data_IF_277390804187
#
_entry.id   IF_277390804187
#
_cell.length_a   1.000
_cell.length_b   1.000
_cell.length_c   1.000
_cell.angle_alpha   90.00
_cell.angle_beta   90.00
_cell.angle_gamma   90.00
#
_symmetry.space_group_name_H-M   'P 1'
#
loop_
_entity.id
_entity.type
_entity.pdbx_description
1 polymer ?
2 non-polymer ?
3 non-polymer ?
4 non-polymer ?
5 non-polymer ?
6 water ?
#
# COMPACT_ATOMS: atom_id res chain seq x y z
N UNK A 4 -16.61 -13.40 31.54
CA UNK A 4 -16.37 -14.34 32.67
C UNK A 4 -14.89 -14.74 32.73
N UNK A 5 -14.63 -15.89 33.34
CA UNK A 5 -13.27 -16.41 33.50
C UNK A 5 -12.86 -17.30 32.34
N UNK A 6 -13.68 -18.30 32.03
CA UNK A 6 -13.38 -19.21 30.94
C UNK A 6 -13.23 -18.46 29.62
N UNK A 7 -13.86 -17.29 29.54
CA UNK A 7 -13.80 -16.47 28.34
C UNK A 7 -12.45 -15.79 28.25
N UNK A 8 -12.00 -15.24 29.38
CA UNK A 8 -10.71 -14.56 29.45
C UNK A 8 -9.60 -15.54 29.07
N UNK A 9 -9.83 -16.82 29.32
CA UNK A 9 -8.86 -17.87 29.01
C UNK A 9 -8.87 -18.13 27.50
N UNK A 10 -10.07 -18.27 26.94
CA UNK A 10 -10.25 -18.51 25.52
C UNK A 10 -9.55 -17.42 24.72
N UNK A 11 -9.88 -16.17 25.05
CA UNK A 11 -9.31 -15.02 24.37
C UNK A 11 -7.79 -14.96 24.49
N UNK A 12 -7.25 -15.51 25.57
CA UNK A 12 -5.80 -15.51 25.74
C UNK A 12 -5.14 -16.40 24.70
N UNK A 13 -5.62 -17.63 24.57
CA UNK A 13 -5.04 -18.55 23.61
C UNK A 13 -5.22 -18.02 22.19
N UNK A 14 -6.40 -17.46 21.91
CA UNK A 14 -6.69 -16.92 20.59
C UNK A 14 -5.70 -15.81 20.25
N UNK A 15 -5.52 -14.86 21.17
CA UNK A 15 -4.58 -13.78 20.93
C UNK A 15 -3.15 -14.30 20.82
N UNK A 16 -2.81 -15.31 21.61
CA UNK A 16 -1.48 -15.88 21.54
C UNK A 16 -1.25 -16.52 20.16
N UNK A 17 -2.24 -17.27 19.69
CA UNK A 17 -2.13 -17.93 18.39
C UNK A 17 -2.04 -16.95 17.23
N UNK A 18 -2.75 -15.83 17.33
CA UNK A 18 -2.69 -14.83 16.27
C UNK A 18 -1.29 -14.22 16.25
N UNK A 19 -0.76 -13.92 17.43
CA UNK A 19 0.59 -13.35 17.52
C UNK A 19 1.58 -14.32 16.88
N UNK A 20 1.39 -15.61 17.13
CA UNK A 20 2.28 -16.62 16.57
C UNK A 20 2.25 -16.65 15.04
N UNK A 21 1.06 -16.69 14.46
CA UNK A 21 0.95 -16.73 13.00
C UNK A 21 1.48 -15.44 12.37
N UNK A 22 1.18 -14.30 12.98
CA UNK A 22 1.66 -13.03 12.45
C UNK A 22 3.18 -12.95 12.59
N UNK A 23 3.69 -13.49 13.70
CA UNK A 23 5.12 -13.48 13.92
C UNK A 23 5.83 -14.31 12.87
N UNK A 24 5.29 -15.49 12.56
CA UNK A 24 5.88 -16.36 11.55
C UNK A 24 5.88 -15.63 10.21
N UNK A 25 4.74 -15.06 9.84
CA UNK A 25 4.63 -14.34 8.57
C UNK A 25 5.60 -13.16 8.47
N UNK A 26 5.78 -12.41 9.56
CA UNK A 26 6.70 -11.29 9.51
C UNK A 26 8.16 -11.75 9.54
N UNK A 27 8.46 -12.75 10.36
CA UNK A 27 9.83 -13.27 10.43
C UNK A 27 10.31 -13.73 9.06
N UNK A 28 9.40 -14.33 8.28
CA UNK A 28 9.78 -14.81 6.96
C UNK A 28 9.63 -13.75 5.87
N UNK A 29 9.33 -12.52 6.27
CA UNK A 29 9.20 -11.43 5.32
C UNK A 29 8.01 -11.49 4.39
N UNK A 30 6.97 -12.22 4.79
CA UNK A 30 5.78 -12.35 3.97
C UNK A 30 4.88 -11.13 4.10
N UNK A 31 5.14 -10.32 5.13
CA UNK A 31 4.34 -9.13 5.38
C UNK A 31 5.06 -8.15 6.29
N UNK A 32 4.62 -6.89 6.23
CA UNK A 32 5.17 -5.82 7.05
C UNK A 32 4.02 -5.23 7.85
N UNK A 33 4.20 -5.16 9.17
CA UNK A 33 3.17 -4.62 10.05
C UNK A 33 3.55 -3.20 10.48
N UNK A 34 2.64 -2.25 10.29
CA UNK A 34 2.87 -0.86 10.68
C UNK A 34 1.60 -0.39 11.37
N UNK A 35 1.65 -0.29 12.69
CA UNK A 35 0.48 0.12 13.43
C UNK A 35 -0.55 -0.97 13.26
N UNK A 36 -1.75 -0.62 12.79
CA UNK A 36 -2.81 -1.59 12.60
C UNK A 36 -2.91 -2.04 11.15
N UNK A 37 -1.97 -1.58 10.32
CA UNK A 37 -1.97 -1.92 8.91
C UNK A 37 -0.90 -2.95 8.54
N UNK A 38 -1.28 -3.88 7.68
CA UNK A 38 -0.37 -4.92 7.22
C UNK A 38 -0.18 -4.79 5.71
N UNK A 39 1.07 -4.72 5.27
CA UNK A 39 1.38 -4.61 3.85
C UNK A 39 1.95 -5.93 3.38
N UNK A 40 1.70 -6.27 2.13
CA UNK A 40 2.20 -7.52 1.57
C UNK A 40 2.15 -7.46 0.05
N UNK A 41 3.03 -8.19 -0.62
CA UNK A 41 3.04 -8.21 -2.07
C UNK A 41 3.11 -9.64 -2.59
N UNK A 42 2.51 -9.88 -3.75
CA UNK A 42 2.55 -11.22 -4.35
C UNK A 42 3.74 -11.28 -5.30
N UNK A 43 4.55 -10.22 -5.28
CA UNK A 43 5.73 -10.16 -6.13
C UNK A 43 5.46 -9.89 -7.60
N UNK A 44 4.19 -9.73 -7.96
CA UNK A 44 3.82 -9.47 -9.35
C UNK A 44 3.89 -8.00 -9.76
N UNK A 45 4.20 -7.77 -11.03
CA UNK A 45 4.27 -6.43 -11.60
C UNK A 45 3.19 -6.31 -12.66
N UNK A 46 2.12 -5.60 -12.33
CA UNK A 46 1.01 -5.42 -13.25
C UNK A 46 0.48 -4.00 -13.17
N UNK A 47 -0.48 -3.66 -14.03
CA UNK A 47 -1.03 -2.31 -14.03
C UNK A 47 -1.97 -2.07 -12.85
N UNK A 48 -2.40 -0.81 -12.72
CA UNK A 48 -3.28 -0.39 -11.64
C UNK A 48 -4.53 -1.25 -11.46
N UNK A 49 -5.34 -1.37 -12.51
CA UNK A 49 -6.57 -2.15 -12.43
C UNK A 49 -6.32 -3.60 -12.02
N UNK A 50 -5.21 -4.17 -12.47
CA UNK A 50 -4.88 -5.55 -12.13
C UNK A 50 -4.53 -5.64 -10.65
N UNK A 51 -3.64 -4.77 -10.20
CA UNK A 51 -3.24 -4.75 -8.80
C UNK A 51 -4.47 -4.66 -7.91
N UNK A 52 -5.33 -3.68 -8.18
CA UNK A 52 -6.55 -3.48 -7.40
C UNK A 52 -7.36 -4.76 -7.27
N UNK A 53 -7.47 -5.49 -8.37
CA UNK A 53 -8.22 -6.73 -8.40
C UNK A 53 -7.57 -7.76 -7.49
N UNK A 54 -6.26 -7.94 -7.64
CA UNK A 54 -5.52 -8.89 -6.83
C UNK A 54 -5.70 -8.62 -5.35
N UNK A 55 -5.60 -7.35 -4.96
CA UNK A 55 -5.74 -6.99 -3.56
C UNK A 55 -7.14 -7.23 -3.02
N UNK A 56 -8.15 -6.74 -3.73
CA UNK A 56 -9.53 -6.93 -3.29
C UNK A 56 -9.87 -8.43 -3.22
N UNK A 57 -9.30 -9.20 -4.14
CA UNK A 57 -9.53 -10.63 -4.20
C UNK A 57 -8.95 -11.34 -2.97
N UNK A 58 -7.90 -10.76 -2.40
CA UNK A 58 -7.26 -11.33 -1.22
C UNK A 58 -7.90 -10.80 0.06
N UNK A 59 -8.90 -9.94 -0.11
CA UNK A 59 -9.59 -9.39 1.05
C UNK A 59 -9.02 -8.07 1.53
N UNK A 60 -8.15 -7.46 0.73
CA UNK A 60 -7.56 -6.19 1.12
C UNK A 60 -7.77 -5.10 0.08
N UNK A 61 -6.83 -4.17 0.03
CA UNK A 61 -6.89 -3.05 -0.92
C UNK A 61 -5.50 -2.67 -1.39
N UNK A 62 -5.43 -2.01 -2.55
CA UNK A 62 -4.14 -1.57 -3.05
C UNK A 62 -3.61 -0.62 -1.98
N UNK A 63 -2.37 -0.82 -1.58
CA UNK A 63 -1.76 -0.02 -0.52
C UNK A 63 -1.67 1.48 -0.78
N UNK A 64 -1.81 2.25 0.29
CA UNK A 64 -1.70 3.71 0.23
C UNK A 64 -1.17 4.20 1.57
N UNK A 65 -0.01 4.88 1.56
CA UNK A 65 0.57 5.38 2.81
C UNK A 65 -0.12 6.65 3.29
N UNK A 66 -0.48 6.68 4.58
CA UNK A 66 -1.13 7.85 5.15
C UNK A 66 -0.26 8.48 6.23
N UNK A 67 0.90 7.88 6.47
CA UNK A 67 1.84 8.40 7.46
C UNK A 67 3.24 8.13 6.95
N UNK A 68 4.24 8.87 7.45
CA UNK A 68 5.62 8.67 7.02
C UNK A 68 6.08 7.23 7.22
N UNK A 69 5.71 6.65 8.36
CA UNK A 69 6.08 5.27 8.67
C UNK A 69 5.46 4.30 7.68
N UNK A 70 4.21 4.52 7.31
CA UNK A 70 3.56 3.64 6.35
C UNK A 70 4.23 3.81 4.99
N UNK A 71 4.62 5.04 4.68
CA UNK A 71 5.26 5.32 3.41
C UNK A 71 6.60 4.59 3.34
N UNK A 72 7.36 4.63 4.43
CA UNK A 72 8.66 3.99 4.48
C UNK A 72 8.56 2.47 4.41
N UNK A 73 7.47 1.92 4.92
CA UNK A 73 7.29 0.47 4.90
C UNK A 73 7.11 0.04 3.45
N UNK A 74 6.25 0.75 2.73
CA UNK A 74 6.00 0.43 1.33
C UNK A 74 7.26 0.63 0.50
N UNK A 75 7.99 1.71 0.78
CA UNK A 75 9.22 2.00 0.06
C UNK A 75 10.23 0.85 0.18
N UNK A 76 10.30 0.25 1.36
CA UNK A 76 11.24 -0.85 1.58
C UNK A 76 10.88 -2.06 0.73
N UNK A 77 9.59 -2.26 0.49
CA UNK A 77 9.15 -3.38 -0.34
C UNK A 77 9.53 -3.08 -1.78
N UNK A 78 9.34 -1.83 -2.19
CA UNK A 78 9.68 -1.40 -3.54
C UNK A 78 11.18 -1.58 -3.75
N UNK A 79 11.95 -1.22 -2.72
CA UNK A 79 13.40 -1.34 -2.76
C UNK A 79 13.78 -2.82 -2.84
N UNK A 80 13.12 -3.62 -2.00
CA UNK A 80 13.34 -5.06 -1.93
C UNK A 80 13.16 -5.74 -3.29
N UNK A 81 12.05 -5.44 -3.96
CA UNK A 81 11.78 -6.03 -5.27
C UNK A 81 12.32 -5.17 -6.40
N UNK A 82 12.96 -4.06 -6.05
CA UNK A 82 13.53 -3.15 -7.02
C UNK A 82 12.55 -2.80 -8.14
N UNK A 83 11.44 -2.18 -7.78
CA UNK A 83 10.42 -1.80 -8.76
C UNK A 83 9.50 -0.73 -8.16
N UNK A 84 8.91 0.11 -9.01
CA UNK A 84 8.00 1.15 -8.53
C UNK A 84 6.71 0.49 -8.06
N UNK A 85 5.98 1.18 -7.20
CA UNK A 85 4.73 0.66 -6.66
C UNK A 85 3.57 1.61 -6.92
N UNK A 86 2.46 1.10 -7.45
CA UNK A 86 1.29 1.95 -7.67
C UNK A 86 0.61 2.08 -6.33
N UNK A 87 0.26 3.31 -5.96
CA UNK A 87 -0.41 3.56 -4.68
C UNK A 87 -1.92 3.70 -4.88
N UNK A 88 -2.67 3.46 -3.81
CA UNK A 88 -4.11 3.55 -3.88
C UNK A 88 -4.66 4.96 -3.88
N UNK A 89 -4.52 5.64 -5.02
CA UNK A 89 -5.03 7.01 -5.16
C UNK A 89 -5.08 7.39 -6.63
N UNK A 90 -6.02 8.26 -6.97
CA UNK A 90 -6.18 8.73 -8.34
C UNK A 90 -6.43 10.23 -8.36
N UNK A 91 -6.11 10.86 -9.49
CA UNK A 91 -6.28 12.30 -9.64
C UNK A 91 -7.73 12.75 -9.83
N UNK A 92 -8.08 13.86 -9.20
CA UNK A 92 -9.43 14.42 -9.29
C UNK A 92 -9.67 15.02 -10.67
N UNK A 93 -10.79 15.71 -10.81
CA UNK A 93 -11.14 16.38 -12.06
C UNK A 93 -10.12 17.50 -12.23
N UNK A 94 -9.88 18.23 -11.15
CA UNK A 94 -8.93 19.32 -11.14
C UNK A 94 -7.52 18.75 -11.09
N UNK A 95 -6.79 18.79 -12.22
CA UNK A 95 -5.43 18.25 -12.24
C UNK A 95 -4.59 18.74 -11.07
N UNK A 96 -3.65 17.91 -10.63
CA UNK A 96 -2.80 18.27 -9.51
C UNK A 96 -3.40 17.83 -8.19
N UNK A 97 -4.70 17.55 -8.19
CA UNK A 97 -5.39 17.11 -6.98
C UNK A 97 -5.70 15.62 -7.01
N UNK A 98 -5.32 14.91 -5.95
CA UNK A 98 -5.55 13.47 -5.88
C UNK A 98 -6.42 13.06 -4.70
N UNK A 99 -7.14 11.96 -4.87
CA UNK A 99 -8.00 11.46 -3.81
C UNK A 99 -7.81 9.96 -3.60
N UNK A 100 -8.07 9.50 -2.38
CA UNK A 100 -7.97 8.08 -2.08
C UNK A 100 -9.12 7.46 -2.85
N UNK A 101 -9.06 6.15 -3.08
CA UNK A 101 -10.12 5.50 -3.84
C UNK A 101 -11.50 5.60 -3.19
N UNK A 102 -11.54 5.79 -1.87
CA UNK A 102 -12.82 5.91 -1.18
C UNK A 102 -13.41 7.29 -1.45
N UNK A 103 -12.66 8.11 -2.20
CA UNK A 103 -13.12 9.44 -2.54
C UNK A 103 -12.47 10.57 -1.76
N UNK A 104 -12.12 10.31 -0.50
CA UNK A 104 -11.51 11.33 0.35
C UNK A 104 -10.30 12.00 -0.28
N UNK A 105 -10.03 13.23 0.16
CA UNK A 105 -8.90 14.01 -0.33
C UNK A 105 -7.61 13.51 0.32
N UNK A 106 -6.55 13.40 -0.47
CA UNK A 106 -5.26 12.94 0.03
C UNK A 106 -4.68 13.93 1.03
N UNK A 107 -4.27 13.43 2.19
CA UNK A 107 -3.69 14.30 3.21
C UNK A 107 -2.17 14.18 3.14
N UNK A 108 -1.64 13.06 3.61
CA UNK A 108 -0.19 12.84 3.57
C UNK A 108 0.26 12.66 2.12
N UNK A 109 1.36 13.31 1.76
CA UNK A 109 1.92 13.20 0.40
C UNK A 109 3.43 13.17 0.52
N UNK A 110 4.11 12.64 -0.50
CA UNK A 110 5.56 12.59 -0.48
C UNK A 110 6.07 12.68 -1.91
N UNK A 111 5.54 13.65 -2.64
CA UNK A 111 5.90 13.87 -4.03
C UNK A 111 7.38 14.13 -4.22
N UNK A 112 7.93 13.61 -5.30
CA UNK A 112 9.32 13.84 -5.63
C UNK A 112 9.34 15.33 -6.03
N UNK A 113 10.41 16.06 -5.69
CA UNK A 113 10.47 17.48 -6.06
C UNK A 113 10.01 17.76 -7.49
N UNK A 114 9.02 18.63 -7.63
CA UNK A 114 8.53 18.96 -8.96
C UNK A 114 7.23 18.25 -9.29
N UNK A 115 6.98 17.12 -8.62
CA UNK A 115 5.76 16.35 -8.86
C UNK A 115 4.63 16.83 -7.94
N UNK A 116 3.38 16.66 -8.38
CA UNK A 116 2.96 16.06 -9.65
C UNK A 116 2.92 17.14 -10.73
N UNK A 117 3.15 16.75 -11.98
CA UNK A 117 3.13 17.72 -13.07
C UNK A 117 2.73 17.16 -14.43
N UNK A 118 1.73 16.28 -14.43
CA UNK A 118 1.27 15.69 -15.68
C UNK A 118 0.00 16.33 -16.22
N UNK A 119 -0.51 17.34 -15.52
CA UNK A 119 -1.72 18.06 -15.92
C UNK A 119 -2.91 17.20 -16.37
N UNK A 120 -3.32 16.25 -15.52
CA UNK A 120 -4.46 15.41 -15.85
C UNK A 120 -4.22 14.29 -16.85
N UNK A 121 -3.00 14.20 -17.38
CA UNK A 121 -2.67 13.15 -18.34
C UNK A 121 -2.28 11.88 -17.59
N UNK A 122 -1.83 12.05 -16.35
CA UNK A 122 -1.40 10.94 -15.51
C UNK A 122 -2.24 10.87 -14.23
N UNK A 123 -3.32 10.10 -14.29
CA UNK A 123 -4.25 9.95 -13.19
C UNK A 123 -3.72 9.15 -11.99
N UNK A 124 -2.80 8.22 -12.25
CA UNK A 124 -2.25 7.39 -11.17
C UNK A 124 -1.00 7.93 -10.50
N UNK A 125 -0.60 7.27 -9.42
CA UNK A 125 0.57 7.66 -8.65
C UNK A 125 1.47 6.46 -8.40
N UNK A 126 2.75 6.59 -8.75
CA UNK A 126 3.70 5.52 -8.54
C UNK A 126 4.74 5.96 -7.52
N UNK A 127 5.24 5.01 -6.73
CA UNK A 127 6.23 5.30 -5.72
C UNK A 127 7.62 4.86 -6.16
N UNK A 128 8.57 5.78 -6.12
CA UNK A 128 9.95 5.49 -6.49
C UNK A 128 10.54 4.63 -5.39
N UNK A 129 11.65 3.96 -5.69
CA UNK A 129 12.27 3.09 -4.70
C UNK A 129 12.77 3.84 -3.48
N UNK A 130 12.87 5.16 -3.56
CA UNK A 130 13.31 5.93 -2.40
C UNK A 130 12.12 6.41 -1.58
N UNK A 131 10.92 6.05 -2.02
CA UNK A 131 9.72 6.43 -1.29
C UNK A 131 8.97 7.65 -1.79
N UNK A 132 9.60 8.46 -2.63
CA UNK A 132 8.94 9.66 -3.15
C UNK A 132 7.95 9.28 -4.23
N UNK A 133 6.95 10.13 -4.46
CA UNK A 133 5.92 9.84 -5.44
C UNK A 133 6.03 10.59 -6.76
N UNK A 134 5.38 10.02 -7.78
CA UNK A 134 5.34 10.59 -9.11
C UNK A 134 4.02 10.21 -9.77
N UNK A 135 3.27 11.21 -10.23
CA UNK A 135 2.00 10.92 -10.88
C UNK A 135 2.33 10.33 -12.25
N UNK A 136 1.63 9.28 -12.63
CA UNK A 136 1.89 8.61 -13.90
C UNK A 136 0.63 7.97 -14.46
N UNK A 137 0.73 7.46 -15.69
CA UNK A 137 -0.40 6.80 -16.31
C UNK A 137 -0.64 5.50 -15.57
N UNK A 138 -1.87 5.01 -15.60
CA UNK A 138 -2.24 3.79 -14.91
C UNK A 138 -2.01 2.49 -15.67
N UNK A 139 -1.32 2.55 -16.81
CA UNK A 139 -1.12 1.34 -17.60
C UNK A 139 0.26 0.69 -17.52
N UNK A 140 1.11 1.16 -16.61
CA UNK A 140 2.45 0.57 -16.48
C UNK A 140 2.41 -0.67 -15.59
N UNK A 141 3.49 -1.44 -15.61
CA UNK A 141 3.59 -2.65 -14.80
C UNK A 141 4.33 -2.33 -13.51
N UNK A 142 3.59 -2.31 -12.40
CA UNK A 142 4.17 -1.98 -11.11
C UNK A 142 3.96 -3.06 -10.07
N UNK A 143 4.89 -3.14 -9.13
CA UNK A 143 4.81 -4.13 -8.07
C UNK A 143 3.48 -3.99 -7.34
N UNK A 144 2.79 -5.11 -7.18
CA UNK A 144 1.50 -5.13 -6.51
C UNK A 144 1.69 -5.22 -5.00
N UNK A 145 1.36 -4.14 -4.30
CA UNK A 145 1.49 -4.10 -2.85
C UNK A 145 0.11 -3.82 -2.27
N UNK A 146 -0.34 -4.71 -1.38
CA UNK A 146 -1.65 -4.58 -0.76
C UNK A 146 -1.56 -4.30 0.73
N UNK A 147 -2.63 -3.72 1.28
CA UNK A 147 -2.71 -3.43 2.69
C UNK A 147 -3.96 -4.12 3.22
N UNK A 148 -3.89 -4.60 4.45
CA UNK A 148 -5.03 -5.28 5.07
C UNK A 148 -5.25 -4.69 6.45
X LIG B 1 4.64 12.92 -13.17
X LIG C 1 -1.98 14.06 -13.98
X LIG D 1 8.59 1.91 -17.18
X LIG D 1 7.12 1.88 -17.06
X LIG D 1 9.17 1.02 -16.16
X LIG D 1 8.98 1.44 -18.52
X LIG D 1 9.07 3.29 -16.97
X LIG E 1 7.93 10.99 -17.28
X LIG E 1 6.69 10.58 -16.47
X LIG E 1 6.14 11.77 -15.67
X LIG E 1 7.25 12.33 -14.79
X LIG E 1 8.45 12.73 -15.66
X LIG E 1 9.58 13.23 -14.80
X LIG E 1 7.73 11.38 -19.63
X LIG E 1 7.58 11.89 -18.28
X LIG E 1 7.05 9.54 -15.57
X LIG E 1 5.07 11.35 -14.85
X LIG E 1 6.79 13.46 -14.05
X LIG E 1 8.93 11.59 -16.43
X LIG E 1 10.37 12.15 -14.32
#
# INVERSE_FOLDING_TARGET
>A
AYLDEELQTELYEIKHQILQTMGVLSLQGSMLSVGDKVFSTNGQSVNFDTIKEMCTRAGGNIAVPRTPEENEAIASIAKKYNNYVYLGMIEDQTPGDFHYLDGASVSYTNWYPGEPRGQGKEKCVEMYTDGTWNDRGCLQYRLAVCEF
>B hetero
1 CA CA
>C hetero
1 NA NA
>D hetero
1 SO4 S O1 O2 O3 O4
>E hetero
1 MMA C1 C2 C3 C4 C5 C6 C7 O1 O2 O3 O4 O5 O6
#
